data_IF_996123565549
#
_entry.id   IF_996123565549
#
_cell.length_a   1.000
_cell.length_b   1.000
_cell.length_c   1.000
_cell.angle_alpha   90.00
_cell.angle_beta   90.00
_cell.angle_gamma   90.00
#
_symmetry.space_group_name_H-M   'P 1'
#
loop_
_entity.id
_entity.type
_entity.pdbx_description
1 polymer ?
#
# COMPACT_ATOMS: atom_id res chain seq x y z
N UNK A 1 -25.30 -25.91 0.13
CA UNK A 1 -25.16 -26.18 1.75
C UNK A 1 -23.96 -26.53 2.10
N UNK A 2 -23.91 -25.91 3.22
CA UNK A 2 -22.62 -25.33 3.92
C UNK A 2 -22.24 -27.06 4.65
N UNK A 3 -21.57 -27.75 4.17
CA UNK A 3 -20.65 -28.83 4.86
C UNK A 3 -19.96 -29.57 5.99
N UNK A 4 -19.84 -28.03 6.68
CA UNK A 4 -18.91 -28.38 8.05
C UNK A 4 -19.58 -28.09 8.47
N UNK A 5 -19.14 -29.05 10.15
CA UNK A 5 -19.85 -28.93 11.25
C UNK A 5 -19.59 -27.60 11.68
N UNK A 6 -20.40 -27.03 13.29
CA UNK A 6 -20.39 -25.88 14.35
C UNK A 6 -18.60 -26.19 14.37
N UNK A 7 -18.28 -27.60 14.87
CA UNK A 7 -17.21 -27.81 15.72
C UNK A 7 -15.47 -28.12 14.58
N UNK A 8 -16.05 -27.97 13.48
CA UNK A 8 -15.17 -28.21 12.56
C UNK A 8 -14.72 -26.79 11.71
N UNK A 9 -15.61 -25.91 11.77
CA UNK A 9 -15.52 -24.20 11.31
C UNK A 9 -15.25 -23.82 13.11
N UNK A 10 -15.13 -23.94 14.29
CA UNK A 10 -14.06 -23.41 14.97
C UNK A 10 -12.54 -23.55 14.93
N UNK A 11 -12.79 -25.38 14.64
CA UNK A 11 -11.11 -25.15 14.50
C UNK A 11 -10.63 -24.96 13.48
N UNK A 12 -11.11 -24.76 12.34
CA UNK A 12 -10.51 -24.32 11.17
C UNK A 12 -10.67 -22.39 11.21
N UNK A 13 -11.13 -22.03 12.39
CA UNK A 13 -11.20 -20.67 12.94
C UNK A 13 -9.77 -20.24 13.85
N UNK A 14 -9.65 -21.25 14.50
CA UNK A 14 -8.71 -21.18 15.63
C UNK A 14 -7.20 -21.58 15.03
N UNK A 15 -7.16 -22.38 13.47
CA UNK A 15 -6.68 -22.29 13.42
C UNK A 15 -5.31 -21.44 12.06
N UNK A 16 -6.19 -20.29 11.97
CA UNK A 16 -5.92 -19.68 11.26
C UNK A 16 -5.01 -18.31 12.27
N UNK A 17 -3.37 -18.82 11.42
CA UNK A 17 -2.54 -17.33 11.91
C UNK A 17 -2.65 -16.04 11.88
N UNK A 18 -2.70 -15.51 12.81
CA UNK A 18 -2.33 -13.50 12.57
C UNK A 18 -0.95 -13.26 12.09
N UNK A 19 -0.18 -13.81 11.72
CA UNK A 19 1.37 -13.96 11.57
C UNK A 19 2.13 -14.89 11.24
N UNK A 20 3.12 -14.81 10.45
CA UNK A 20 4.00 -15.41 9.46
C UNK A 20 3.04 -16.34 8.43
N UNK A 21 1.89 -15.81 8.37
CA UNK A 21 1.51 -16.25 6.99
C UNK A 21 2.31 -16.72 5.47
N UNK A 22 1.41 -17.55 4.81
CA UNK A 22 1.68 -17.79 4.18
C UNK A 22 2.57 -16.49 2.75
N UNK A 23 1.52 -15.62 2.60
CA UNK A 23 1.40 -14.32 1.70
C UNK A 23 2.48 -13.35 2.48
N UNK A 24 2.64 -13.21 3.78
CA UNK A 24 3.69 -12.30 4.43
C UNK A 24 4.49 -13.11 4.05
N UNK A 25 5.38 -14.46 4.15
CA UNK A 25 6.57 -15.34 4.25
C UNK A 25 7.22 -15.03 2.56
N UNK A 26 6.17 -14.77 1.89
CA UNK A 26 6.10 -14.66 0.67
C UNK A 26 7.09 -13.28 0.08
N UNK A 27 6.44 -12.10 0.56
CA UNK A 27 6.86 -10.92 0.61
C UNK A 27 8.05 -10.81 1.26
N UNK A 28 8.56 -11.11 2.58
CA UNK A 28 9.46 -11.14 3.57
C UNK A 28 10.40 -11.73 2.37
N UNK A 29 10.28 -12.72 1.98
CA UNK A 29 11.44 -13.70 1.51
C UNK A 29 11.88 -12.83 -0.18
N UNK A 30 10.77 -12.58 -0.87
CA UNK A 30 11.02 -11.58 -2.26
C UNK A 30 11.91 -10.55 -1.87
N UNK A 31 11.09 -9.59 -0.90
CA UNK A 31 11.97 -8.21 -0.46
C UNK A 31 13.67 -8.80 -0.30
N UNK A 32 13.77 -9.27 0.65
CA UNK A 32 14.74 -10.22 1.67
C UNK A 32 15.97 -10.22 0.23
N UNK A 33 15.83 -10.87 -0.73
CA UNK A 33 16.52 -11.47 -1.63
C UNK A 33 16.86 -10.36 -2.81
N UNK A 34 16.09 -9.59 -3.13
CA UNK A 34 16.07 -7.88 -3.50
C UNK A 34 17.17 -6.87 -2.71
N UNK A 35 17.30 -7.31 -1.82
CA UNK A 35 18.55 -6.46 -0.86
C UNK A 35 17.86 -5.19 0.08
N UNK A 36 16.25 -5.42 0.08
CA UNK A 36 15.53 -4.79 1.31
C UNK A 36 15.98 -5.19 2.44
N UNK A 37 15.91 -4.17 3.76
CA UNK A 37 15.69 -4.71 5.07
C UNK A 37 14.79 -3.66 5.94
N UNK A 38 14.01 -4.81 6.76
CA UNK A 38 12.80 -4.38 7.33
C UNK A 38 12.49 -4.82 8.56
N UNK A 39 11.82 -4.35 9.60
CA UNK A 39 11.29 -4.82 10.69
C UNK A 39 10.05 -5.20 10.73
N UNK A 40 9.85 -6.01 11.74
CA UNK A 40 8.00 -6.99 11.45
C UNK A 40 7.89 -6.63 13.13
N UNK A 41 6.27 -6.30 12.43
CA UNK A 41 5.07 -6.31 13.09
C UNK A 41 4.91 -5.18 14.35
N UNK A 42 5.53 -4.00 14.01
CA UNK A 42 6.48 -2.74 14.47
C UNK A 42 4.61 -2.57 15.37
N UNK A 43 5.08 -2.71 16.95
CA UNK A 43 3.67 -2.45 17.64
C UNK A 43 3.13 -1.04 18.30
N UNK A 44 4.18 -0.41 17.87
CA UNK A 44 4.09 1.46 17.86
C UNK A 44 4.19 2.20 16.74
N UNK A 45 3.19 1.50 15.92
CA UNK A 45 2.80 1.69 14.16
C UNK A 45 1.18 1.89 14.15
N UNK A 46 0.25 2.55 13.95
CA UNK A 46 -0.77 2.54 13.92
C UNK A 46 -1.25 0.93 12.97
N UNK A 47 -2.12 0.50 12.61
CA UNK A 47 -2.23 -0.85 12.55
C UNK A 47 -1.49 -1.82 12.05
N UNK A 48 -0.39 -1.41 12.61
CA UNK A 48 0.84 -2.68 13.49
C UNK A 48 0.94 -3.57 11.84
N UNK A 49 1.11 -3.02 11.30
CA UNK A 49 1.76 -3.46 9.93
C UNK A 49 3.17 -4.28 10.07
N UNK A 50 2.91 -5.41 8.72
CA UNK A 50 3.66 -6.62 8.80
C UNK A 50 4.86 -6.20 8.30
N UNK A 51 5.31 -5.49 7.36
CA UNK A 51 6.81 -5.00 7.52
C UNK A 51 6.81 -3.59 7.28
N UNK A 52 7.77 -3.46 8.19
CA UNK A 52 8.60 -1.61 8.38
C UNK A 52 10.10 -1.04 7.39
N UNK A 53 9.50 -0.55 6.04
CA UNK A 53 10.85 0.02 6.11
C UNK A 53 11.72 1.31 6.26
N UNK A 54 12.35 1.18 7.24
CA UNK A 54 12.79 2.84 8.02
C UNK A 54 13.51 3.50 7.23
N UNK A 55 14.25 3.10 6.31
CA UNK A 55 14.59 3.74 4.88
C UNK A 55 14.11 4.13 3.94
N UNK A 56 12.78 4.09 3.71
CA UNK A 56 11.85 4.14 2.76
C UNK A 56 10.57 4.56 3.27
N UNK A 57 10.63 4.82 4.64
CA UNK A 57 9.55 5.56 5.52
C UNK A 57 8.34 4.65 5.22
N UNK A 58 8.41 3.56 4.93
CA UNK A 58 7.23 2.90 4.07
C UNK A 58 6.76 1.27 5.34
N UNK A 59 5.58 1.57 5.42
CA UNK A 59 4.93 0.31 6.08
C UNK A 59 3.85 -0.65 4.75
N UNK A 60 4.19 -1.84 5.05
CA UNK A 60 3.87 -2.68 4.10
C UNK A 60 2.57 -3.75 4.79
N UNK A 61 1.31 -3.62 4.00
CA UNK A 61 -0.15 -4.50 5.01
C UNK A 61 0.19 -5.89 3.78
N UNK A 62 -0.13 -7.00 4.33
CA UNK A 62 -0.35 -8.11 3.27
C UNK A 62 -1.47 -8.76 3.98
N UNK A 63 -2.49 -7.89 3.28
CA UNK A 63 -4.51 -8.10 3.53
C UNK A 63 -4.54 -9.79 2.74
N UNK A 64 -5.20 -10.56 3.71
CA UNK A 64 -5.88 -11.76 3.11
C UNK A 64 -7.38 -10.41 2.38
N UNK A 65 -7.65 -11.12 0.87
CA UNK A 65 -8.47 -10.55 0.20
C UNK A 65 -9.84 -10.97 1.23
N UNK A 66 -10.41 -11.94 1.61
CA UNK A 66 -11.86 -11.79 2.44
C UNK A 66 -11.50 -11.28 3.35
N UNK A 67 -10.66 -11.00 4.29
CA UNK A 67 -10.84 -10.29 5.82
C UNK A 67 -10.72 -8.94 5.28
N UNK A 68 -10.15 -8.25 4.61
CA UNK A 68 -10.25 -7.00 4.15
C UNK A 68 -11.04 -6.38 3.08
N UNK A 69 -11.34 -7.55 2.38
CA UNK A 69 -12.76 -7.21 1.16
C UNK A 69 -12.37 -6.80 0.24
N UNK A 70 -11.31 -7.20 -0.40
CA UNK A 70 -10.46 -6.85 -1.85
C UNK A 70 -11.50 -7.07 -2.91
N UNK A 71 -11.65 -5.78 -3.71
CA UNK A 71 -12.55 -5.24 -4.35
C UNK A 71 -14.06 -5.16 -4.36
N UNK A 72 -14.40 -5.34 -2.58
CA UNK A 72 -15.67 -5.25 -2.68
C UNK A 72 -16.10 -3.77 -2.45
N UNK A 73 -16.97 -3.92 -3.33
CA UNK A 73 -18.09 -2.06 -3.31
C UNK A 73 -19.40 -2.20 -2.40
N UNK A 74 -19.26 -1.04 -2.19
CA UNK A 74 -20.95 -0.90 -1.24
C UNK A 74 -21.48 0.31 -1.73
N UNK A 75 -22.63 0.07 -2.00
CA UNK A 75 -23.40 1.23 -2.54
C UNK A 75 -23.70 2.13 -0.75
N UNK A 76 -23.09 3.50 -1.65
CA UNK A 76 -22.88 4.31 -0.32
C UNK A 76 -24.58 5.32 -0.08
N UNK A 77 -25.60 4.71 -1.31
CA UNK A 77 -26.42 5.61 -1.42
C UNK A 77 -27.77 5.33 -0.16
N UNK A 78 -27.38 3.72 -0.39
CA UNK A 78 -28.33 2.89 0.09
C UNK A 78 -28.07 2.49 1.78
N UNK A 79 -29.31 2.65 2.67
CA UNK A 79 -29.57 2.80 3.71
C UNK A 79 -29.02 1.26 3.88
N UNK A 80 -29.32 0.25 3.03
CA UNK A 80 -29.49 -1.15 3.49
C UNK A 80 -27.60 -2.04 3.12
N UNK A 81 -27.11 -0.99 2.71
CA UNK A 81 -25.47 -1.86 2.70
C UNK A 81 -25.46 -2.76 1.92
N UNK A 82 -26.22 -2.86 0.57
CA UNK A 82 -26.14 -3.83 -0.01
C UNK A 82 -24.78 -3.84 -1.05
N UNK A 83 -24.31 -5.12 -0.78
CA UNK A 83 -22.65 -5.02 -1.90
C UNK A 83 -23.11 -5.32 -3.03
N UNK A 84 -23.00 -4.07 -3.90
CA UNK A 84 -22.83 -3.88 -5.65
C UNK A 84 -21.67 -5.32 -6.25
N UNK A 85 -20.60 -4.92 -5.53
CA UNK A 85 -20.12 -5.97 -6.59
C UNK A 85 -19.32 -6.99 -5.68
N UNK A 86 -18.89 -8.51 -5.54
CA UNK A 86 -17.96 -9.08 -4.78
C UNK A 86 -17.14 -9.47 -5.90
N UNK A 87 -15.77 -9.23 -5.70
CA UNK A 87 -14.21 -10.06 -6.37
C UNK A 87 -14.99 -11.26 -6.40
N UNK A 88 -14.06 -12.36 -7.18
CA UNK A 88 -13.56 -13.52 -7.44
C UNK A 88 -12.98 -14.05 -6.24
N UNK A 89 -11.85 -13.05 -5.61
CA UNK A 89 -11.08 -13.90 -4.65
C UNK A 89 -11.71 -13.43 -3.36
N UNK A 90 -12.57 -12.08 -3.13
CA UNK A 90 -13.57 -12.01 -2.19
C UNK A 90 -14.87 -12.70 -1.98
N UNK A 91 -15.45 -13.52 -1.69
CA UNK A 91 -16.59 -14.19 -2.13
C UNK A 91 -17.41 -14.41 -0.76
N UNK A 92 -18.45 -13.40 -0.28
CA UNK A 92 -19.17 -13.12 0.70
C UNK A 92 -19.89 -14.53 1.01
N UNK A 93 -19.62 -15.54 2.14
CA UNK A 93 -20.50 -16.51 2.40
C UNK A 93 -22.35 -16.26 2.10
N UNK A 94 -23.08 -17.18 2.16
CA UNK A 94 -23.92 -16.66 1.71
C UNK A 94 -25.06 -16.76 2.93
N UNK A 95 -24.23 -17.34 4.00
CA UNK A 95 -24.88 -17.88 5.54
C UNK A 95 -24.32 -16.74 6.08
N UNK A 96 -25.57 -16.26 7.04
CA UNK A 96 -25.08 -15.14 7.83
C UNK A 96 -24.34 -13.82 6.79
N UNK A 97 -25.18 -13.43 6.14
CA UNK A 97 -24.36 -12.75 5.01
C UNK A 97 -24.02 -10.99 5.62
N UNK A 98 -25.08 -10.24 6.44
CA UNK A 98 -25.27 -9.31 6.86
C UNK A 98 -23.91 -9.03 8.34
N UNK A 99 -23.96 -10.31 8.95
CA UNK A 99 -22.43 -10.35 9.64
C UNK A 99 -21.14 -10.01 9.12
N UNK A 100 -21.30 -10.70 7.60
CA UNK A 100 -19.99 -10.71 7.13
C UNK A 100 -19.63 -9.49 6.42
N UNK A 101 -20.95 -8.79 5.97
CA UNK A 101 -20.70 -7.80 5.34
C UNK A 101 -20.78 -6.41 6.19
N UNK A 102 -21.02 -6.43 7.44
CA UNK A 102 -21.08 -5.85 8.27
C UNK A 102 -19.30 -5.62 8.94
N UNK A 103 -18.58 -6.91 9.07
CA UNK A 103 -17.63 -7.45 9.41
C UNK A 103 -16.35 -6.82 8.57
N UNK A 104 -16.72 -6.98 7.29
CA UNK A 104 -15.81 -6.36 6.39
C UNK A 104 -15.89 -4.94 6.19
N UNK A 105 -16.55 -4.52 6.10
CA UNK A 105 -16.93 -2.93 5.69
C UNK A 105 -15.96 -2.02 7.34
N UNK A 106 -16.49 -2.57 8.46
CA UNK A 106 -15.77 -2.06 9.89
C UNK A 106 -14.32 -2.61 9.72
N UNK A 107 -13.50 -3.22 9.01
CA UNK A 107 -12.27 -4.09 8.82
C UNK A 107 -11.43 -3.09 7.64
N UNK A 108 -12.57 -2.71 6.52
CA UNK A 108 -12.35 -1.29 5.53
C UNK A 108 -11.75 -0.62 6.19
N UNK A 109 -12.93 0.43 6.82
CA UNK A 109 -12.74 1.33 7.43
C UNK A 109 -11.64 1.79 8.27
N UNK A 110 -11.54 0.19 9.36
CA UNK A 110 -10.16 0.88 10.53
C UNK A 110 -8.80 0.77 9.78
N UNK A 111 -8.62 -0.17 8.45
CA UNK A 111 -7.50 -0.16 7.72
C UNK A 111 -7.29 1.30 6.85
N UNK A 112 -8.51 2.13 6.60
CA UNK A 112 -8.40 2.96 5.56
C UNK A 112 -8.19 4.51 6.83
N UNK A 113 -8.53 4.63 8.38
CA UNK A 113 -8.35 5.08 9.11
C UNK A 113 -6.64 4.78 10.04
N UNK A 114 -6.34 3.57 9.99
CA UNK A 114 -4.88 3.47 10.54
C UNK A 114 -3.66 4.25 8.67
N UNK A 115 -4.01 3.69 7.95
CA UNK A 115 -3.46 4.08 6.53
C UNK A 115 -3.17 5.78 7.03
N UNK A 116 -4.30 6.52 7.01
CA UNK A 116 -4.50 8.18 6.89
C UNK A 116 -3.52 8.47 8.06
N UNK A 117 -3.87 7.74 9.56
CA UNK A 117 -2.67 8.11 10.66
C UNK A 117 -1.14 7.76 10.63
N UNK A 118 -0.77 6.86 9.68
CA UNK A 118 0.44 6.17 9.41
C UNK A 118 0.81 7.66 8.36
N UNK A 119 0.24 8.00 7.32
CA UNK A 119 0.70 9.32 6.41
C UNK A 119 0.40 10.57 7.07
N UNK A 120 -0.18 10.70 7.89
CA UNK A 120 -0.04 11.69 8.71
C UNK A 120 1.35 11.81 9.70
N UNK A 121 1.87 10.91 9.98
CA UNK A 121 2.97 10.53 10.78
C UNK A 121 4.80 10.23 9.24
N UNK A 122 3.66 10.64 8.25
CA UNK A 122 5.12 10.79 7.26
C UNK A 122 5.48 9.26 6.69
N UNK A 123 4.40 8.56 6.76
CA UNK A 123 4.73 6.93 6.83
C UNK A 123 3.82 6.93 4.78
N UNK A 124 4.73 6.39 4.38
CA UNK A 124 4.19 5.41 3.14
C UNK A 124 3.50 3.93 3.11
N UNK A 125 2.44 4.08 2.94
CA UNK A 125 1.86 3.08 3.16
C UNK A 125 1.49 1.87 1.61
N UNK A 126 1.69 0.88 1.31
CA UNK A 126 1.74 -0.04 0.52
C UNK A 126 0.73 -1.24 1.24
N UNK A 127 -0.32 -1.39 0.55
CA UNK A 127 -1.36 -2.62 0.53
C UNK A 127 -1.16 -3.75 -0.80
N UNK A 128 -0.86 -5.01 -0.11
CA UNK A 128 -0.50 -5.95 -1.07
C UNK A 128 -1.31 -7.05 -0.54
N UNK A 129 -1.74 -7.86 -1.51
CA UNK A 129 -3.26 -8.34 -1.62
C UNK A 129 -2.81 -10.26 -2.12
N UNK A 130 -3.22 -10.95 -1.10
CA UNK A 130 -3.09 -12.57 -1.12
C UNK A 130 -3.26 -12.80 -2.37
N UNK A 131 -4.15 -12.54 -3.42
CA UNK A 131 -4.40 -12.66 -4.15
C UNK A 131 -3.51 -12.38 -5.74
N UNK A 132 -2.56 -11.18 -5.58
CA UNK A 132 -1.48 -11.13 -6.17
C UNK A 132 -0.33 -11.98 -5.97
N UNK A 133 0.18 -12.33 -5.09
CA UNK A 133 1.01 -13.60 -4.21
C UNK A 133 0.58 -14.99 -5.11
N UNK A 134 -0.13 -15.02 -5.85
CA UNK A 134 -0.39 -16.39 -6.25
C UNK A 134 1.16 -16.80 -7.52
N UNK A 135 1.31 -18.03 -7.67
CA UNK A 135 2.96 -18.38 -9.13
C UNK A 135 2.66 -17.42 -9.77
N UNK A 136 1.59 -17.93 -10.61
CA UNK A 136 1.59 -16.84 -11.39
C UNK A 136 1.58 -14.99 -11.86
N UNK A 137 1.59 -14.03 -10.92
CA UNK A 137 1.67 -12.90 -10.24
C UNK A 137 2.63 -12.77 -9.05
N UNK A 138 3.21 -12.92 -8.66
CA UNK A 138 3.95 -13.45 -7.47
C UNK A 138 5.36 -12.07 -7.82
N UNK A 139 5.66 -12.64 -8.60
CA UNK A 139 7.20 -12.36 -9.35
C UNK A 139 6.89 -10.68 -9.62
N UNK A 140 5.65 -10.18 -10.26
CA UNK A 140 5.47 -8.73 -11.22
C UNK A 140 5.20 -8.17 -9.48
N UNK A 141 4.42 -8.95 -8.88
CA UNK A 141 4.13 -7.79 -7.18
C UNK A 141 5.10 -8.11 -6.62
N UNK A 142 6.19 -8.45 -7.00
CA UNK A 142 7.35 -7.88 -5.64
C UNK A 142 8.34 -6.94 -6.55
N UNK A 143 8.27 -6.95 -8.00
CA UNK A 143 9.29 -6.32 -8.48
C UNK A 143 8.41 -4.85 -8.74
N UNK A 144 7.37 -4.58 -8.71
CA UNK A 144 6.53 -3.52 -8.24
C UNK A 144 6.62 -2.62 -7.22
N UNK A 145 6.24 -3.62 -6.03
CA UNK A 145 6.71 -3.41 -4.85
C UNK A 145 8.62 -2.73 -4.70
N UNK A 146 9.50 -3.43 -5.28
CA UNK A 146 10.77 -2.89 -5.22
C UNK A 146 10.88 -1.30 -5.82
N UNK A 147 10.17 -1.33 -6.91
CA UNK A 147 10.12 -0.35 -7.86
C UNK A 147 9.41 1.00 -6.91
N UNK A 148 8.52 0.65 -6.32
CA UNK A 148 7.49 1.84 -6.06
C UNK A 148 8.45 1.96 -4.46
N UNK A 149 9.26 1.49 -4.00
CA UNK A 149 10.07 1.70 -2.50
C UNK A 149 11.47 2.37 -3.21
N UNK A 150 12.04 1.77 -4.56
CA UNK A 150 13.21 2.96 -4.72
C UNK A 150 12.48 4.10 -5.03
N UNK A 151 11.58 4.60 -5.95
CA UNK A 151 10.79 5.34 -6.08
C UNK A 151 10.70 6.64 -5.02
N UNK A 152 9.99 6.23 -4.08
CA UNK A 152 9.50 6.84 -2.67
C UNK A 152 10.99 7.11 -2.34
N UNK A 153 11.88 6.60 -2.01
CA UNK A 153 13.20 6.78 -1.73
C UNK A 153 14.01 8.15 -2.59
N UNK A 154 14.12 7.80 -4.17
CA UNK A 154 14.25 8.78 -5.07
C UNK A 154 13.65 10.23 -4.43
N UNK A 155 12.23 10.04 -4.21
CA UNK A 155 11.82 10.86 -4.12
C UNK A 155 12.17 12.28 -3.04
N UNK A 156 12.01 11.37 -1.49
CA UNK A 156 12.32 11.58 -0.80
C UNK A 156 13.98 12.48 -0.70
N UNK A 157 14.87 12.14 -1.30
CA UNK A 157 16.08 12.51 -1.55
C UNK A 157 16.66 13.20 -2.53
N UNK A 158 15.49 13.54 -3.80
CA UNK A 158 15.65 14.61 -4.53
C UNK A 158 16.50 15.76 -4.46
N UNK A 159 17.55 16.67 -4.23
CA UNK A 159 17.74 17.40 -4.35
C UNK A 159 17.07 18.58 -4.05
N UNK A 160 16.59 19.33 -3.52
CA UNK A 160 15.47 20.90 -3.65
C UNK A 160 16.21 21.73 -4.37
N UNK A 161 16.13 21.19 -5.94
CA UNK A 161 16.50 22.47 -6.85
C UNK A 161 15.72 24.05 -6.58
N UNK A 162 16.66 24.26 -5.94
CA UNK A 162 16.42 25.92 -5.66
C UNK A 162 16.69 26.40 -6.73
N UNK A 163 15.63 27.58 -6.86
CA UNK A 163 15.13 27.53 -8.15
C UNK A 163 16.40 28.48 -8.94
N UNK A 164 17.06 28.63 -10.09
CA UNK A 164 18.00 29.24 -10.08
C UNK A 164 17.55 30.74 -10.44
N UNK A 165 18.34 31.50 -9.87
CA UNK A 165 18.31 33.07 -9.79
C UNK A 165 17.83 33.57 -11.12
N UNK A 166 16.92 34.08 -11.73
CA UNK A 166 16.21 34.56 -12.88
C UNK A 166 16.91 35.50 -12.52
N UNK A 167 18.28 35.41 -13.77
CA UNK A 167 19.25 36.14 -14.47
C UNK A 167 18.45 37.75 -14.99
N UNK A 168 18.47 38.64 -14.17
CA UNK A 168 17.76 40.28 -14.30
C UNK A 168 18.07 39.99 -15.96
N UNK A 169 17.14 40.46 -17.07
CA UNK A 169 17.67 40.48 -18.76
C UNK A 169 18.18 42.00 -18.61
N UNK A 170 18.37 42.93 -17.76
CA UNK A 170 19.03 44.15 -17.66
C UNK A 170 20.79 43.66 -17.28
N UNK A 171 21.16 42.90 -17.26
CA UNK A 171 22.43 42.96 -17.39
C UNK A 171 23.35 42.13 -18.88
N UNK A 172 22.53 42.13 -19.86
CA UNK A 172 22.61 42.14 -21.37
C UNK A 172 23.01 43.10 -22.31
N UNK A 173 22.80 44.44 -21.87
CA UNK A 173 23.92 45.34 -22.56
C UNK A 173 25.13 45.25 -22.71
N UNK A 174 25.07 44.80 -23.91
CA UNK A 174 26.59 45.17 -24.51
C UNK A 174 26.59 45.92 -24.74
N UNK A 175 28.19 46.53 -24.70
CA UNK A 175 28.64 47.69 -25.02
C UNK A 175 28.78 48.20 -26.46
N UNK A 176 27.91 48.73 -26.71
CA UNK A 176 28.02 49.59 -28.38
C UNK A 176 29.61 49.49 -29.10
N UNK A 177 30.19 48.82 -29.76
CA UNK A 177 31.24 49.60 -30.35
C UNK A 177 31.42 50.75 -30.86
N UNK A 178 32.79 51.57 -30.51
CA UNK A 178 32.76 52.96 -30.86
C UNK A 178 33.28 52.71 -32.31
N UNK A 179 32.71 53.13 -33.57
CA UNK A 179 33.09 53.94 -34.88
C UNK A 179 34.20 54.59 -34.81
N UNK A 180 35.67 54.44 -34.77
CA UNK A 180 36.90 55.03 -34.99
C UNK A 180 36.21 55.26 -36.47
N UNK A 181 36.55 57.11 -36.63
CA UNK A 181 36.77 57.74 -37.33
C UNK A 181 38.11 57.66 -38.03
N UNK A 182 37.81 57.06 -39.25
CA UNK A 182 39.24 57.43 -40.21
C UNK A 182 39.61 58.88 -40.89
N UNK A 183 40.52 59.67 -40.53
CA UNK A 183 40.78 60.39 -41.69
C UNK A 183 42.33 59.75 -42.45
#
# INVERSE_FOLDING_TARGET
>A
MDKLSKEQRHKNMAAIHSKDTKPEMIVRRGLWKRGFRYRLNHKRLPGHPDLVLKKYRTCIFVNGCFWHGHNVMYDVRCKTEEIIESSECCKIPKTNREFWVNKIRRNKERDKEEQRKLAAMGWHCITVWECELKPSKREETLESIAFTLNHIWLQDHQPRITAYPQQNEEDMQMPMAAEGDVV
#
